data_IF_161781241234
#
_entry.id   IF_161781241234
#
_cell.length_a   1.000
_cell.length_b   1.000
_cell.length_c   1.000
_cell.angle_alpha   90.00
_cell.angle_beta   90.00
_cell.angle_gamma   90.00
#
_symmetry.space_group_name_H-M   'P 1'
#
loop_
_entity.id
_entity.type
_entity.pdbx_description
1 polymer ?
#
# COMPACT_ATOMS: atom_id res chain seq x y z
N UNK A 1 45.28 65.35 -7.22
CA UNK A 1 44.98 64.83 -6.35
C UNK A 1 43.44 64.56 -6.73
N UNK A 2 42.88 63.32 -7.40
CA UNK A 2 42.18 62.96 -7.23
C UNK A 2 41.25 61.69 -6.02
N UNK A 3 40.04 62.32 -5.30
CA UNK A 3 39.41 61.26 -4.82
C UNK A 3 38.29 60.70 -5.48
N UNK A 4 38.50 59.30 -6.11
CA UNK A 4 36.78 58.82 -6.10
C UNK A 4 36.57 58.23 -5.33
N UNK A 5 35.09 58.87 -4.95
CA UNK A 5 34.11 58.33 -4.24
C UNK A 5 33.63 56.84 -4.79
N UNK A 6 33.55 55.89 -4.23
CA UNK A 6 32.80 54.17 -4.73
C UNK A 6 31.35 54.39 -4.36
N UNK A 7 30.47 53.97 -4.55
CA UNK A 7 28.96 54.02 -3.89
C UNK A 7 28.89 52.63 -4.26
N UNK A 8 28.36 51.90 -3.14
CA UNK A 8 27.78 50.90 -2.95
C UNK A 8 26.34 50.48 -2.91
N UNK A 9 25.86 49.79 -3.56
CA UNK A 9 24.38 49.62 -3.85
C UNK A 9 24.28 48.20 -3.24
N UNK A 10 23.61 48.02 -2.04
CA UNK A 10 22.73 47.10 -1.47
C UNK A 10 21.42 46.15 -2.10
N UNK A 11 21.70 45.17 -2.87
CA UNK A 11 20.60 44.82 -3.22
C UNK A 11 19.78 43.19 -1.84
N UNK A 12 18.74 44.30 -1.54
CA UNK A 12 18.27 43.10 -0.85
C UNK A 12 17.50 42.36 -1.40
N UNK A 13 17.89 41.12 -1.13
CA UNK A 13 16.96 39.47 -1.71
C UNK A 13 15.86 39.60 -0.87
N UNK A 14 14.85 40.24 -0.97
CA UNK A 14 13.57 39.70 -0.51
C UNK A 14 13.67 38.18 -0.69
N UNK A 15 13.45 37.33 0.42
CA UNK A 15 13.32 36.06 0.67
C UNK A 15 11.51 35.87 0.58
N UNK A 16 10.84 35.15 -0.71
CA UNK A 16 9.01 34.97 -0.24
C UNK A 16 9.58 34.12 0.10
N UNK A 17 8.73 33.82 1.55
CA UNK A 17 8.61 32.93 2.79
C UNK A 17 7.12 32.20 1.48
N UNK A 18 7.59 31.39 0.73
CA UNK A 18 5.87 30.30 0.76
C UNK A 18 5.24 30.09 1.55
N UNK A 19 4.44 30.46 2.46
CA UNK A 19 3.50 29.84 3.52
C UNK A 19 3.26 28.62 3.06
N UNK A 20 3.62 27.39 3.21
CA UNK A 20 2.95 25.98 3.39
C UNK A 20 1.58 26.42 3.91
N UNK A 21 0.41 26.59 3.27
CA UNK A 21 -0.34 25.83 4.34
C UNK A 21 -0.69 24.85 5.16
N UNK A 22 -1.83 25.05 6.47
CA UNK A 22 -1.57 24.21 7.00
C UNK A 22 -2.21 22.94 6.14
N UNK A 23 -1.98 21.34 7.12
CA UNK A 23 -2.64 20.79 6.12
C UNK A 23 -4.22 20.37 6.59
N UNK A 24 -5.25 20.14 5.89
CA UNK A 24 -6.51 19.92 6.15
C UNK A 24 -6.88 18.54 7.32
N UNK A 25 -6.98 18.66 8.68
CA UNK A 25 -7.79 18.12 9.47
C UNK A 25 -9.23 18.04 9.66
N UNK A 26 -9.62 16.24 9.31
CA UNK A 26 -11.18 16.07 9.71
C UNK A 26 -11.08 14.55 10.37
N UNK A 27 -12.20 15.06 11.36
CA UNK A 27 -12.58 13.44 12.10
C UNK A 27 -13.08 12.63 11.94
N UNK A 28 -12.49 11.55 12.21
CA UNK A 28 -13.38 10.16 11.57
C UNK A 28 -14.38 9.36 12.38
N UNK A 29 -14.42 10.10 13.69
CA UNK A 29 -15.45 9.36 14.66
C UNK A 29 -15.29 7.78 15.01
N UNK A 30 -13.70 7.49 14.65
CA UNK A 30 -13.03 5.92 14.95
C UNK A 30 -12.24 6.30 16.34
N UNK A 31 -11.55 4.93 16.83
CA UNK A 31 -10.67 4.84 17.68
C UNK A 31 -9.75 3.63 17.23
N UNK A 32 -8.24 4.16 17.38
CA UNK A 32 -7.47 3.13 16.48
C UNK A 32 -7.18 1.86 17.05
N UNK A 33 -7.91 1.55 18.82
CA UNK A 33 -7.89 0.14 19.16
C UNK A 33 -9.26 -0.40 18.71
N UNK A 34 -10.33 0.02 17.90
CA UNK A 34 -11.25 -0.25 17.68
C UNK A 34 -11.72 -0.54 15.88
N UNK A 35 -10.42 -0.22 15.23
CA UNK A 35 -10.63 0.45 13.87
C UNK A 35 -8.81 0.48 12.99
N UNK A 36 -8.75 -0.74 12.47
CA UNK A 36 -7.47 -1.23 11.79
C UNK A 36 -7.55 -0.73 10.23
N UNK A 37 -6.57 0.38 9.69
CA UNK A 37 -6.99 0.43 8.54
C UNK A 37 -5.76 -0.38 7.89
N UNK A 38 -6.63 -0.69 6.62
CA UNK A 38 -5.82 -1.78 5.55
C UNK A 38 -5.25 -1.23 4.77
N UNK A 39 -6.16 -0.15 3.89
CA UNK A 39 -5.66 0.07 2.41
C UNK A 39 -6.44 1.85 2.61
N UNK A 40 -5.74 2.68 1.92
CA UNK A 40 -5.76 4.00 1.45
C UNK A 40 -5.51 4.58 0.26
N UNK A 41 -6.41 5.04 -0.46
CA UNK A 41 -6.44 5.24 -2.27
C UNK A 41 -7.16 6.47 -2.28
N UNK A 42 -5.74 7.00 -3.46
CA UNK A 42 -6.85 8.15 -3.89
C UNK A 42 -7.31 7.79 -5.17
N UNK A 43 -8.52 8.64 -5.76
CA UNK A 43 -9.67 8.55 -7.10
C UNK A 43 -8.11 9.27 -7.87
N UNK A 44 -8.16 8.83 -9.35
CA UNK A 44 -7.28 9.10 -10.43
C UNK A 44 -7.32 10.45 -10.86
N UNK A 45 -8.07 11.91 -10.71
CA UNK A 45 -8.24 13.08 -10.43
C UNK A 45 -7.58 13.25 -9.05
N UNK A 46 -7.45 12.54 -8.37
CA UNK A 46 -6.72 13.25 -6.59
C UNK A 46 -8.18 13.68 -5.78
N UNK A 47 -9.10 13.99 -5.86
CA UNK A 47 -10.04 14.84 -5.49
C UNK A 47 -11.26 13.93 -4.53
N UNK A 48 -10.82 12.11 -5.00
CA UNK A 48 -11.75 11.38 -3.64
C UNK A 48 -10.42 10.80 -3.27
N UNK A 49 -10.50 10.38 -1.50
CA UNK A 49 -9.93 9.41 -0.97
C UNK A 49 -11.12 8.50 -0.49
N UNK A 50 -10.76 7.09 -0.37
CA UNK A 50 -11.34 5.68 -0.10
C UNK A 50 -10.25 5.01 1.49
N UNK A 51 -11.14 4.86 2.26
CA UNK A 51 -10.11 4.03 3.11
C UNK A 51 -11.06 2.59 3.45
N UNK A 52 -10.42 1.65 3.57
CA UNK A 52 -10.69 0.79 3.85
C UNK A 52 -10.25 -0.14 5.49
N UNK A 53 -10.58 -0.43 6.26
CA UNK A 53 -10.40 -1.24 7.43
C UNK A 53 -11.45 -2.12 7.73
N UNK A 54 -10.80 -2.41 9.21
CA UNK A 54 -11.98 -3.61 9.88
C UNK A 54 -12.44 -2.96 11.19
N UNK A 55 -13.55 -2.69 11.18
CA UNK A 55 -13.52 -2.35 13.33
C UNK A 55 -13.51 -3.99 14.19
N UNK A 56 -13.20 -3.82 14.79
CA UNK A 56 -12.72 -5.18 16.15
C UNK A 56 -13.20 -4.97 16.74
N UNK A 57 -14.35 -5.76 17.50
CA UNK A 57 -15.09 -5.74 18.71
C UNK A 57 -13.99 -6.31 20.35
N UNK A 58 -14.11 -6.54 21.42
CA UNK A 58 -13.72 -7.00 22.37
C UNK A 58 -13.83 -8.62 22.51
N UNK A 59 -14.71 -9.20 21.46
CA UNK A 59 -14.34 -10.64 21.05
C UNK A 59 -13.85 -10.89 19.93
N UNK A 60 -12.91 -9.92 19.53
CA UNK A 60 -12.35 -10.60 18.31
C UNK A 60 -13.55 -10.24 17.07
N UNK A 61 -14.54 -10.16 16.74
CA UNK A 61 -15.45 -10.18 15.64
C UNK A 61 -14.64 -9.45 14.72
N UNK A 62 -14.91 -9.74 13.99
CA UNK A 62 -14.27 -8.19 12.69
C UNK A 62 -15.52 -7.85 11.73
N UNK A 63 -15.64 -6.84 12.01
CA UNK A 63 -16.33 -5.90 10.52
C UNK A 63 -16.50 -5.50 9.76
N UNK A 64 -15.77 -5.31 8.47
CA UNK A 64 -15.72 -4.43 7.22
C UNK A 64 -15.66 -2.96 7.46
N UNK A 65 -15.37 -2.01 7.08
CA UNK A 65 -16.04 -0.68 7.26
C UNK A 65 -14.84 -0.13 5.78
N UNK A 66 -15.42 0.98 4.84
CA UNK A 66 -15.17 1.65 3.65
C UNK A 66 -15.69 2.97 4.64
N UNK A 67 -14.78 3.67 4.08
CA UNK A 67 -14.91 5.49 3.80
C UNK A 67 -14.45 6.14 2.78
N UNK A 68 -15.77 6.87 2.41
CA UNK A 68 -15.44 8.00 1.15
C UNK A 68 -15.22 9.24 1.67
N UNK A 69 -14.22 9.89 1.60
CA UNK A 69 -13.77 11.27 1.73
C UNK A 69 -13.68 12.08 0.56
N UNK A 70 -14.67 13.33 0.42
CA UNK A 70 -13.72 14.13 -0.36
C UNK A 70 -13.13 15.38 0.29
N UNK A 71 -11.67 15.24 -0.65
CA UNK A 71 -10.84 16.22 -0.21
C UNK A 71 -11.04 17.39 -0.52
N UNK A 72 -11.38 17.54 -1.63
CA UNK A 72 -11.64 19.34 -2.18
C UNK A 72 -12.61 19.92 -1.14
N UNK A 73 -13.42 19.43 -0.08
CA UNK A 73 -14.65 19.97 0.78
C UNK A 73 -13.92 19.27 2.19
N UNK A 74 -12.99 18.43 2.31
CA UNK A 74 -12.53 17.81 3.66
C UNK A 74 -13.61 17.39 4.40
N UNK A 75 -14.18 16.24 3.79
CA UNK A 75 -15.53 15.46 4.09
C UNK A 75 -15.70 14.88 4.03
N UNK A 76 -16.19 13.47 5.05
CA UNK A 76 -16.87 12.76 4.89
C UNK A 76 -17.83 12.24 3.82
N UNK A 77 -18.02 11.79 2.82
CA UNK A 77 -18.91 11.72 2.09
C UNK A 77 -19.84 10.87 2.63
N UNK A 78 -19.61 9.48 2.90
CA UNK A 78 -20.39 8.80 3.89
C UNK A 78 -18.96 7.37 4.35
N UNK A 79 -19.67 6.85 5.07
CA UNK A 79 -18.90 5.72 6.44
C UNK A 79 -20.11 4.74 6.36
N UNK A 80 -19.53 3.02 5.61
CA UNK A 80 -20.72 2.31 6.03
C UNK A 80 -19.11 0.86 6.42
N UNK A 81 -20.60 0.65 6.98
CA UNK A 81 -19.49 -1.39 7.68
C UNK A 81 -20.34 -2.14 6.95
N UNK A 82 -19.70 -2.96 6.48
CA UNK A 82 -20.38 -4.67 5.88
C UNK A 82 -19.76 -5.80 6.24
N UNK A 83 -20.70 -6.97 6.32
CA UNK A 83 -20.30 -8.26 7.19
C UNK A 83 -19.80 -9.06 6.73
N UNK A 84 -18.96 -9.77 7.30
CA UNK A 84 -18.46 -11.12 6.63
C UNK A 84 -18.92 -12.04 5.67
N UNK A 85 -18.84 -11.93 4.04
CA UNK A 85 -20.01 -12.77 3.21
C UNK A 85 -20.31 -14.39 4.15
N UNK A 86 -21.23 -14.74 3.59
CA UNK A 86 -21.51 -16.24 3.58
C UNK A 86 -21.43 -17.17 4.77
N UNK A 87 -21.25 -16.30 6.45
CA UNK A 87 -20.91 -16.54 7.48
C UNK A 87 -19.34 -17.54 7.88
N UNK A 88 -18.64 -16.99 7.02
CA UNK A 88 -17.17 -17.42 7.42
C UNK A 88 -16.56 -16.34 8.40
N UNK A 89 -15.35 -16.48 8.70
CA UNK A 89 -14.92 -16.38 10.36
C UNK A 89 -13.97 -14.94 10.08
N UNK A 90 -13.33 -14.50 8.73
CA UNK A 90 -12.97 -12.74 8.98
C UNK A 90 -12.70 -12.94 8.05
N UNK A 91 -12.69 -11.22 7.76
CA UNK A 91 -12.45 -10.71 6.20
C UNK A 91 -11.58 -9.58 6.52
N UNK A 92 -10.53 -9.50 5.78
CA UNK A 92 -9.11 -8.36 5.30
C UNK A 92 -9.64 -7.60 3.80
N UNK A 93 -9.86 -6.72 4.36
CA UNK A 93 -9.56 -5.73 3.08
C UNK A 93 -8.04 -5.45 2.71
N UNK A 94 -8.13 -5.17 1.30
CA UNK A 94 -6.52 -5.67 0.79
C UNK A 94 -6.42 -3.51 -0.25
N UNK A 95 -7.57 -3.56 -0.78
CA UNK A 95 -7.38 -2.57 -1.77
C UNK A 95 -8.83 -1.62 -1.80
N UNK A 96 -9.16 -0.73 -1.64
CA UNK A 96 -10.08 0.40 -2.03
C UNK A 96 -10.27 0.84 -3.34
N UNK A 97 -10.63 1.47 -4.23
CA UNK A 97 -10.57 2.45 -5.71
C UNK A 97 -11.51 3.09 -5.91
N UNK A 98 -11.12 4.41 -5.50
CA UNK A 98 -12.60 5.09 -5.71
C UNK A 98 -12.70 5.63 -7.12
N UNK A 99 -13.92 5.74 -7.44
CA UNK A 99 -14.42 6.46 -8.64
C UNK A 99 -14.95 7.82 -8.56
N UNK A 100 -15.60 8.93 -9.44
CA UNK A 100 -16.48 9.80 -9.20
C UNK A 100 -18.44 9.49 -8.83
N UNK A 101 -18.73 7.98 -9.31
CA UNK A 101 -19.53 7.47 -9.26
C UNK A 101 -19.39 6.30 -8.05
N UNK A 102 -18.72 5.16 -7.98
CA UNK A 102 -18.48 3.94 -7.25
C UNK A 102 -16.75 4.52 -6.52
N UNK A 103 -17.39 3.10 -5.25
CA UNK A 103 -16.13 2.85 -4.52
C UNK A 103 -16.38 0.92 -5.02
N UNK A 104 -14.98 0.86 -5.48
CA UNK A 104 -14.39 -0.77 -5.51
C UNK A 104 -13.59 -1.30 -4.20
N UNK A 105 -14.03 -2.38 -3.91
CA UNK A 105 -13.19 -2.55 -2.96
C UNK A 105 -12.45 -4.23 -3.17
N UNK A 106 -11.55 -5.02 -3.19
CA UNK A 106 -10.80 -6.32 -3.32
C UNK A 106 -10.88 -6.28 -1.69
N UNK A 107 -11.36 -7.66 -1.52
CA UNK A 107 -11.17 -8.09 0.11
C UNK A 107 -10.72 -9.59 0.21
N UNK A 108 -9.99 -10.10 1.07
CA UNK A 108 -9.73 -11.35 1.92
C UNK A 108 -10.69 -11.74 2.63
N UNK A 109 -11.34 -13.23 2.49
CA UNK A 109 -11.89 -13.95 3.20
C UNK A 109 -11.39 -15.49 3.53
N UNK A 110 -11.48 -15.27 4.99
CA UNK A 110 -10.94 -16.60 5.72
C UNK A 110 -12.15 -17.79 6.14
N UNK A 111 -12.57 -18.69 5.32
CA UNK A 111 -13.77 -19.38 5.59
C UNK A 111 -13.61 -19.69 7.16
N UNK A 112 -12.98 -20.28 7.79
CA UNK A 112 -12.76 -20.79 9.37
C UNK A 112 -11.55 -20.10 10.12
N UNK A 113 -11.77 -19.89 11.25
CA UNK A 113 -10.75 -19.26 12.10
C UNK A 113 -9.72 -19.91 12.67
N UNK A 114 -9.76 -21.33 12.05
CA UNK A 114 -8.52 -22.50 12.37
C UNK A 114 -7.66 -22.70 10.72
N UNK A 115 -6.44 -22.42 10.85
CA UNK A 115 -5.42 -22.54 9.91
C UNK A 115 -5.19 -23.87 9.32
N UNK A 116 -5.49 -24.97 9.40
CA UNK A 116 -5.36 -25.97 9.01
C UNK A 116 -5.81 -26.52 8.52
N UNK A 117 -8.08 -25.82 8.69
CA UNK A 117 -8.28 -26.07 8.05
C UNK A 117 -9.38 -24.68 6.99
N UNK A 118 -8.80 -23.79 7.07
CA UNK A 118 -9.25 -22.13 6.29
C UNK A 118 -8.94 -22.21 4.85
N UNK A 119 -9.44 -22.03 4.57
CA UNK A 119 -9.58 -21.07 3.37
C UNK A 119 -9.59 -19.82 2.99
N UNK A 120 -8.69 -18.68 2.58
CA UNK A 120 -8.50 -17.61 2.34
C UNK A 120 -9.18 -17.69 0.82
N UNK A 121 -10.35 -17.15 0.52
CA UNK A 121 -11.14 -16.89 -0.60
C UNK A 121 -11.24 -15.35 -1.08
N UNK A 122 -10.95 -14.48 -2.32
CA UNK A 122 -10.81 -13.55 -3.08
C UNK A 122 -12.65 -13.13 -3.22
N UNK A 123 -12.86 -11.78 -2.94
CA UNK A 123 -14.07 -10.74 -3.10
C UNK A 123 -13.81 -9.74 -3.49
N UNK A 124 -15.11 -9.42 -4.77
CA UNK A 124 -14.85 -7.86 -5.01
C UNK A 124 -16.09 -7.22 -4.93
N UNK A 125 -16.07 -6.46 -4.18
CA UNK A 125 -17.29 -5.39 -3.73
C UNK A 125 -17.51 -4.16 -4.70
N UNK A 126 -18.69 -3.19 -5.11
CA UNK A 126 -18.87 -2.38 -5.45
C UNK A 126 -20.27 -1.36 -4.66
N UNK A 127 -19.66 -0.59 -4.10
CA UNK A 127 -20.26 0.83 -3.80
C UNK A 127 -20.47 2.17 -4.62
N UNK A 128 -22.17 2.33 -4.57
CA UNK A 128 -22.53 3.52 -4.92
C UNK A 128 -21.69 4.91 -4.48
N UNK A 129 -22.05 6.12 -4.94
CA UNK A 129 -21.58 7.16 -4.46
C UNK A 129 -22.24 7.73 -3.00
N UNK A 130 -23.30 6.80 -2.80
CA UNK A 130 -23.79 6.93 -1.16
C UNK A 130 -23.41 5.86 -0.20
N UNK A 131 -22.42 5.11 -0.86
CA UNK A 131 -22.55 3.61 0.16
C UNK A 131 -23.00 2.55 -0.06
N UNK A 132 -24.31 2.55 -0.90
CA UNK A 132 -25.30 1.66 -0.86
C UNK A 132 -24.00 0.30 -1.49
N UNK A 133 -23.89 -1.08 -0.95
CA UNK A 133 -23.08 -2.08 -1.83
C UNK A 133 -24.11 -2.65 -2.98
N UNK A 134 -23.83 -2.47 -4.22
CA UNK A 134 -24.56 -2.35 -5.22
C UNK A 134 -24.14 -3.84 -5.86
N UNK A 135 -22.74 -4.44 -5.72
CA UNK A 135 -23.07 -6.02 -6.41
C UNK A 135 -21.29 -6.34 -5.26
N UNK A 136 -21.71 -7.66 -4.72
CA UNK A 136 -20.68 -8.48 -4.41
C UNK A 136 -20.28 -9.67 -5.21
N UNK A 137 -18.65 -10.13 -5.84
CA UNK A 137 -18.32 -11.70 -6.14
C UNK A 137 -17.43 -12.12 -5.54
N UNK A 138 -17.95 -13.00 -5.53
CA UNK A 138 -16.62 -14.18 -5.15
C UNK A 138 -15.90 -14.62 -6.37
N UNK A 139 -14.45 -14.28 -6.56
CA UNK A 139 -13.71 -14.95 -7.90
C UNK A 139 -13.27 -16.99 -7.42
N UNK A 140 -13.58 -17.26 -8.17
CA UNK A 140 -13.32 -18.69 -7.89
C UNK A 140 -12.07 -18.79 -9.34
N UNK A 141 -11.55 -19.70 -9.14
CA UNK A 141 -10.07 -20.24 -9.29
C UNK A 141 -9.67 -21.65 -8.60
N UNK A 142 -9.04 -22.36 -9.70
CA UNK A 142 -8.79 -23.40 -9.73
C UNK A 142 -7.80 -23.88 -8.62
N UNK A 143 -8.37 -23.61 -7.19
CA UNK A 143 -7.32 -23.99 -6.21
C UNK A 143 -7.78 -23.61 -4.92
N UNK A 144 -7.22 -24.72 -3.84
CA UNK A 144 -7.92 -24.60 -2.40
C UNK A 144 -7.65 -23.03 -1.97
N UNK A 145 -6.83 -22.55 -2.12
CA UNK A 145 -6.64 -21.22 -1.23
C UNK A 145 -6.17 -20.05 -2.37
N UNK A 146 -6.84 -19.06 -2.51
CA UNK A 146 -6.31 -17.94 -2.97
C UNK A 146 -6.26 -16.69 -2.22
N UNK A 147 -5.55 -15.72 -2.79
CA UNK A 147 -5.18 -14.44 -1.88
C UNK A 147 -5.59 -13.45 -3.26
N UNK A 148 -6.17 -12.03 -3.27
CA UNK A 148 -6.20 -10.89 -3.98
C UNK A 148 -5.20 -10.18 -3.60
N UNK A 149 -4.29 -9.55 -3.98
CA UNK A 149 -2.98 -8.67 -4.19
C UNK A 149 -3.32 -7.06 -3.92
N UNK A 150 -4.12 -6.58 -5.55
CA UNK A 150 -4.12 -5.87 -6.12
C UNK A 150 -5.20 -5.78 -6.99
N UNK A 151 -5.82 -4.79 -7.35
CA UNK A 151 -7.03 -4.53 -7.84
C UNK A 151 -6.43 -3.36 -8.90
N UNK A 152 -6.96 -2.37 -10.17
CA UNK A 152 -7.00 -1.41 -10.66
C UNK A 152 -8.09 -1.39 -11.84
N UNK A 153 -8.42 -0.35 -12.37
CA UNK A 153 -9.61 0.38 -12.96
C UNK A 153 -8.82 0.45 -14.71
N UNK A 154 -9.16 -0.11 -15.51
CA UNK A 154 -8.85 -0.19 -17.11
C UNK A 154 -10.44 0.00 -17.71
N UNK A 155 -9.86 0.82 -19.33
CA UNK A 155 -10.78 0.98 -20.05
C UNK A 155 -11.94 -0.62 -20.26
N UNK A 156 -11.12 -1.06 -20.10
CA UNK A 156 -12.17 -2.70 -20.12
C UNK A 156 -12.72 -3.51 -18.81
N UNK A 157 -12.40 -2.74 -17.52
CA UNK A 157 -13.30 -3.23 -16.77
C UNK A 157 -12.40 -3.35 -15.49
N UNK A 158 -11.97 -3.54 -14.76
CA UNK A 158 -11.55 -4.40 -13.05
C UNK A 158 -10.95 -5.33 -13.17
N UNK A 159 -9.50 -5.01 -13.43
CA UNK A 159 -8.49 -6.00 -13.02
C UNK A 159 -7.96 -6.40 -11.82
N UNK A 160 -7.92 -7.80 -11.46
CA UNK A 160 -7.67 -8.17 -10.57
C UNK A 160 -6.31 -9.23 -10.25
N UNK A 161 -5.31 -9.00 -9.80
CA UNK A 161 -4.43 -10.36 -9.54
C UNK A 161 -4.39 -10.47 -8.37
N UNK A 162 -3.76 -11.54 -8.00
CA UNK A 162 -3.42 -12.62 -6.49
C UNK A 162 -2.61 -13.70 -6.93
N UNK A 163 -2.59 -14.63 -5.49
CA UNK A 163 -2.01 -15.80 -6.11
C UNK A 163 -2.49 -17.11 -5.58
N UNK A 164 -2.90 -17.98 -6.23
CA UNK A 164 -3.46 -19.75 -5.62
C UNK A 164 -2.48 -19.89 -4.56
N UNK A 165 -3.07 -20.95 -3.73
CA UNK A 165 -2.34 -22.05 -2.99
C UNK A 165 -3.26 -23.12 -3.20
N UNK A 166 -2.51 -24.51 -3.71
CA UNK A 166 -2.75 -25.73 -3.60
C UNK A 166 -2.05 -26.37 -2.52
N UNK A 167 -2.14 -27.83 -1.91
CA UNK A 167 -1.38 -28.62 -1.29
C UNK A 167 -1.28 -29.82 -1.66
N UNK A 168 -0.69 -30.84 -1.45
CA UNK A 168 -0.58 -32.06 -1.47
C UNK A 168 -0.08 -32.81 -0.15
N UNK A 169 0.17 -34.48 -0.17
CA UNK A 169 0.71 -34.55 1.28
C UNK A 169 2.30 -34.01 1.36
N UNK A 170 3.13 -33.85 0.94
CA UNK A 170 3.84 -33.20 0.88
C UNK A 170 5.08 -31.91 0.32
N UNK A 171 3.63 -31.43 -0.40
CA UNK A 171 4.54 -29.77 -1.16
C UNK A 171 2.72 -28.95 -0.87
N UNK A 172 3.52 -27.46 -1.16
CA UNK A 172 2.62 -26.55 -1.51
C UNK A 172 3.13 -26.17 -2.93
N UNK A 173 2.06 -25.53 -3.39
CA UNK A 173 2.05 -25.46 -4.71
C UNK A 173 1.70 -23.82 -4.72
N UNK A 174 2.17 -22.88 -5.33
CA UNK A 174 1.84 -21.68 -5.49
C UNK A 174 1.88 -20.96 -7.00
N UNK A 175 1.14 -19.89 -7.70
CA UNK A 175 0.82 -19.41 -8.85
C UNK A 175 -0.09 -18.07 -8.87
N UNK A 176 0.24 -16.98 -9.67
CA UNK A 176 0.24 -16.00 -9.80
C UNK A 176 -1.35 -15.87 -10.81
N UNK A 177 -2.54 -15.46 -10.26
CA UNK A 177 -3.66 -15.35 -11.11
C UNK A 177 -3.48 -13.97 -11.50
N UNK A 178 -4.61 -13.99 -12.64
CA UNK A 178 -5.22 -12.63 -12.84
C UNK A 178 -6.73 -12.55 -13.59
N UNK A 179 -7.35 -11.76 -13.09
CA UNK A 179 -8.71 -12.05 -13.95
C UNK A 179 -9.07 -10.27 -14.45
N UNK A 180 -9.68 -10.61 -15.05
CA UNK A 180 -10.54 -9.12 -15.42
C UNK A 180 -12.44 -9.26 -14.90
N UNK A 181 -13.46 -8.67 -14.42
CA UNK A 181 -14.28 -8.66 -14.72
C UNK A 181 -14.85 -6.87 -14.95
N UNK A 182 -16.00 -6.81 -15.64
CA UNK A 182 -16.70 -5.67 -15.78
C UNK A 182 -16.96 -5.09 -14.84
N UNK A 183 -17.42 -3.18 -14.96
CA UNK A 183 -18.11 -2.60 -14.16
C UNK A 183 -19.25 -3.01 -13.22
N UNK A 184 -19.80 -4.21 -13.23
CA UNK A 184 -21.09 -4.95 -12.44
C UNK A 184 -20.30 -5.95 -12.21
N UNK A 185 -18.89 -6.52 -11.80
CA UNK A 185 -18.39 -7.44 -11.04
C UNK A 185 -18.92 -9.03 -12.12
N UNK A 186 -19.17 -8.67 -13.34
CA UNK A 186 -19.12 -9.86 -13.88
C UNK A 186 -17.91 -10.35 -14.41
N UNK A 187 -17.10 -11.68 -13.75
CA UNK A 187 -16.12 -11.91 -14.27
C UNK A 187 -15.79 -12.06 -16.25
N UNK A 188 -14.95 -11.58 -16.89
CA UNK A 188 -14.57 -11.89 -18.44
C UNK A 188 -13.78 -12.83 -18.72
N UNK A 189 -14.26 -13.89 -19.28
CA UNK A 189 -13.21 -14.92 -19.27
C UNK A 189 -12.74 -15.74 -18.22
N UNK A 190 -11.79 -16.36 -18.39
CA UNK A 190 -10.91 -17.40 -17.87
C UNK A 190 -9.87 -17.32 -17.21
N UNK A 191 -9.64 -17.00 -15.83
CA UNK A 191 -8.26 -16.57 -15.50
C UNK A 191 -6.85 -16.97 -15.73
N UNK A 192 -6.32 -16.24 -16.18
CA UNK A 192 -4.59 -16.53 -16.54
C UNK A 192 -3.58 -16.68 -15.41
N UNK A 193 -3.52 -17.80 -15.77
CA UNK A 193 -2.76 -18.73 -13.99
C UNK A 193 -1.20 -18.85 -14.66
N UNK A 194 -0.32 -18.41 -13.71
CA UNK A 194 1.21 -18.56 -14.06
C UNK A 194 1.56 -19.49 -12.70
N UNK A 195 2.25 -20.72 -13.20
CA UNK A 195 2.28 -21.87 -12.16
C UNK A 195 3.99 -21.74 -11.98
N UNK A 196 4.74 -20.47 -11.91
CA UNK A 196 6.02 -20.15 -11.67
C UNK A 196 6.99 -20.03 -10.06
N UNK A 197 5.63 -19.61 -9.28
CA UNK A 197 5.16 -19.31 -7.85
C UNK A 197 4.64 -17.84 -7.78
N UNK A 198 4.42 -17.07 -6.58
CA UNK A 198 3.66 -16.13 -6.29
C UNK A 198 4.39 -15.72 -5.39
N UNK A 199 3.55 -14.36 -5.13
CA UNK A 199 4.18 -13.43 -3.81
C UNK A 199 3.26 -14.22 -2.40
N UNK A 200 3.88 -13.67 -1.03
CA UNK A 200 3.03 -14.43 -0.12
C UNK A 200 2.35 -13.53 0.45
N UNK A 201 2.47 -12.06 -0.11
CA UNK A 201 2.13 -10.51 0.51
C UNK A 201 1.52 -9.77 -0.45
N UNK A 202 0.46 -9.25 -0.26
CA UNK A 202 -0.28 -7.85 -1.24
C UNK A 202 0.31 -6.62 -0.92
N UNK A 203 1.86 -6.57 0.10
CA UNK A 203 2.24 -5.65 0.37
C UNK A 203 3.34 -5.04 -0.50
N UNK A 204 3.64 -3.98 -1.39
CA UNK A 204 4.82 -3.95 -2.32
C UNK A 204 4.07 -4.92 -4.11
N UNK A 205 2.76 -4.54 -3.95
CA UNK A 205 1.96 -5.36 -5.32
C UNK A 205 1.23 -4.01 -5.88
N UNK A 206 1.62 -3.41 -7.00
CA UNK A 206 0.58 -2.91 -8.01
C UNK A 206 0.07 -3.00 -8.92
N UNK A 207 -0.77 -2.65 -9.44
CA UNK A 207 -1.37 -3.34 -11.30
C UNK A 207 -0.95 -1.42 -12.05
N UNK A 208 -0.23 -1.59 -13.07
CA UNK A 208 0.03 -0.62 -13.78
C UNK A 208 -0.07 -0.84 -14.77
N UNK A 209 -1.15 -0.44 -15.89
CA UNK A 209 -1.36 -0.74 -17.09
C UNK A 209 -2.02 -2.22 -17.33
N UNK A 210 -0.89 -2.96 -17.66
CA UNK A 210 -1.04 -3.62 -18.60
C UNK A 210 -0.32 -4.85 -17.88
N UNK A 211 0.27 -4.97 -16.64
CA UNK A 211 0.66 -5.64 -15.21
C UNK A 211 0.71 -5.65 -14.29
N UNK A 212 1.13 -6.64 -13.65
CA UNK A 212 1.70 -6.64 -12.18
C UNK A 212 3.27 -6.49 -11.66
N UNK A 213 3.32 -5.25 -10.95
CA UNK A 213 4.16 -5.07 -10.57
C UNK A 213 4.71 -5.74 -9.19
N UNK A 214 5.20 -6.72 -9.00
CA UNK A 214 5.46 -7.07 -7.20
C UNK A 214 6.63 -7.33 -6.53
N UNK A 215 6.54 -6.73 -5.68
CA UNK A 215 8.37 -6.67 -4.76
C UNK A 215 8.28 -7.72 -3.33
N UNK A 216 8.37 -8.71 -3.14
CA UNK A 216 8.62 -8.84 -1.26
C UNK A 216 8.76 -10.60 -1.30
N UNK A 217 8.69 -11.55 -0.40
CA UNK A 217 8.59 -12.79 0.14
C UNK A 217 8.22 -13.54 -1.52
N UNK A 218 9.02 -14.30 -2.04
CA UNK A 218 8.44 -15.16 -3.32
C UNK A 218 8.81 -16.66 -2.89
N UNK A 219 7.23 -17.29 -3.11
CA UNK A 219 7.26 -18.74 -2.93
C UNK A 219 7.07 -19.34 -4.30
N UNK A 220 8.41 -20.20 -4.80
CA UNK A 220 8.86 -20.99 -5.57
C UNK A 220 6.98 -22.12 -5.98
N UNK A 221 7.41 -22.47 -7.18
CA UNK A 221 5.97 -22.81 -7.86
C UNK A 221 5.59 -24.18 -6.91
N UNK A 222 6.65 -25.06 -6.35
CA UNK A 222 6.63 -25.91 -5.48
C UNK A 222 7.62 -25.70 -4.37
N UNK A 223 7.14 -25.89 -3.21
CA UNK A 223 7.93 -26.24 -2.22
C UNK A 223 7.60 -27.40 -1.15
N UNK A 224 8.51 -27.90 -0.39
CA UNK A 224 8.24 -28.72 0.25
C UNK A 224 7.81 -28.50 1.78
N UNK A 225 6.75 -29.02 2.41
CA UNK A 225 6.06 -28.66 4.14
C UNK A 225 6.92 -28.39 4.65
N UNK A 226 8.34 -28.98 4.78
CA UNK A 226 9.15 -28.57 5.70
C UNK A 226 10.35 -27.58 5.29
N UNK A 227 9.93 -26.99 4.30
CA UNK A 227 10.74 -26.16 3.84
C UNK A 227 10.74 -24.67 3.78
N UNK A 228 11.74 -23.40 4.18
CA UNK A 228 11.07 -22.64 4.24
C UNK A 228 11.51 -21.78 3.47
N UNK A 229 10.81 -20.74 3.20
CA UNK A 229 10.38 -19.54 1.95
C UNK A 229 11.73 -18.31 2.23
N UNK A 230 12.77 -18.38 1.58
CA UNK A 230 13.29 -17.31 2.12
C UNK A 230 13.93 -16.44 0.52
N UNK A 231 13.45 -17.07 -0.23
CA UNK A 231 13.52 -16.20 -1.33
C UNK A 231 12.65 -14.61 -1.65
N UNK A 232 13.73 -13.52 -1.65
CA UNK A 232 12.86 -12.52 -2.36
C UNK A 232 13.05 -11.77 -3.55
N UNK A 233 11.87 -11.32 -4.47
CA UNK A 233 12.14 -11.04 -6.24
C UNK A 233 11.37 -9.87 -5.81
N UNK A 234 11.60 -9.06 -7.13
CA UNK A 234 10.94 -7.94 -7.85
C UNK A 234 10.89 -8.57 -9.02
N UNK A 235 9.51 -8.09 -9.58
CA UNK A 235 9.31 -8.86 -10.91
C UNK A 235 7.99 -7.84 -11.75
N UNK A 236 7.88 -8.01 -12.97
CA UNK A 236 6.65 -7.31 -13.88
C UNK A 236 6.27 -8.83 -14.47
N UNK A 237 4.97 -8.77 -14.14
CA UNK A 237 4.19 -10.10 -14.78
C UNK A 237 2.81 -9.20 -15.51
N UNK A 238 2.72 -9.64 -16.70
CA UNK A 238 1.96 -9.07 -17.56
C UNK A 238 0.73 -9.75 -17.28
N UNK A 239 -0.41 -8.94 -17.55
CA UNK A 239 -1.97 -9.51 -17.11
C UNK A 239 -2.26 -10.47 -18.24
N UNK A 240 -1.98 -10.55 -19.53
CA UNK A 240 -2.42 -11.46 -20.24
C UNK A 240 -1.56 -12.80 -20.33
N UNK A 241 -0.22 -12.66 -19.46
CA UNK A 241 0.65 -13.96 -19.42
C UNK A 241 2.30 -13.61 -18.89
N UNK A 242 3.05 -14.46 -18.39
CA UNK A 242 4.61 -14.32 -18.51
C UNK A 242 4.90 -13.42 -17.49
N UNK A 243 6.12 -14.14 -16.94
CA UNK A 243 7.39 -12.82 -16.69
C UNK A 243 7.40 -11.98 -17.50
N UNK A 244 7.51 -10.73 -17.63
CA UNK A 244 8.11 -9.70 -18.39
C UNK A 244 9.98 -10.01 -17.94
N UNK A 245 9.90 -9.89 -16.42
CA UNK A 245 11.14 -9.59 -16.20
C UNK A 245 10.87 -10.77 -14.54
N UNK A 246 11.79 -10.84 -13.64
CA UNK A 246 12.14 -10.61 -12.43
C UNK A 246 13.55 -10.72 -12.08
N UNK A 247 14.14 -10.02 -10.85
CA UNK A 247 14.58 -9.59 -10.35
C UNK A 247 15.11 -10.41 -8.72
N UNK A 248 15.97 -11.27 -8.80
CA UNK A 248 15.96 -11.42 -7.08
C UNK A 248 17.31 -10.85 -6.49
N UNK A 249 17.32 -9.83 -6.18
CA UNK A 249 18.26 -8.99 -4.86
C UNK A 249 18.78 -9.88 -3.85
N UNK A 250 19.80 -10.27 -4.20
CA UNK A 250 20.49 -10.51 -2.52
C UNK A 250 20.38 -9.67 -1.88
N UNK A 251 19.18 -9.70 -0.94
CA UNK A 251 19.24 -8.68 0.39
C UNK A 251 20.07 -9.94 1.51
N UNK A 252 20.88 -9.09 2.37
CA UNK A 252 21.73 -10.39 3.53
C UNK A 252 20.03 -10.97 4.27
N UNK A 253 20.87 -11.94 4.82
CA UNK A 253 19.74 -12.65 5.80
C UNK A 253 18.76 -12.12 6.88
N UNK A 254 17.45 -11.79 6.33
CA UNK A 254 16.51 -11.51 6.93
C UNK A 254 16.56 -10.06 7.79
N UNK A 255 16.01 -9.14 6.82
CA UNK A 255 16.33 -7.68 7.08
C UNK A 255 14.28 -8.00 7.18
N UNK A 256 13.89 -7.09 8.56
CA UNK A 256 12.38 -6.68 7.59
C UNK A 256 12.56 -5.72 6.55
N UNK A 257 11.98 -6.49 5.49
CA UNK A 257 11.70 -6.02 4.16
C UNK A 257 10.52 -5.08 3.91
N UNK A 258 10.37 -3.76 3.07
CA UNK A 258 9.18 -3.37 2.86
C UNK A 258 9.41 -2.74 1.38
N UNK A 259 8.15 -2.96 0.16
CA UNK A 259 8.36 -2.67 -0.94
C UNK A 259 6.99 -1.75 -1.05
N UNK A 260 7.33 -1.34 -1.91
CA UNK A 260 6.69 -0.20 -2.48
C UNK A 260 6.55 -0.29 -4.21
N UNK A 261 5.34 0.07 -4.48
CA UNK A 261 5.26 0.14 -5.97
C UNK A 261 5.10 1.67 -6.52
N UNK A 262 5.14 2.37 -7.48
CA UNK A 262 5.42 3.69 -8.06
C UNK A 262 4.08 3.58 -8.75
N UNK A 263 3.38 4.37 -9.09
CA UNK A 263 2.32 5.06 -10.71
C UNK A 263 3.22 4.64 -11.82
N UNK A 264 4.33 4.80 -12.24
CA UNK A 264 4.88 4.25 -13.28
C UNK A 264 5.76 3.01 -13.41
N UNK A 265 5.43 1.86 -12.46
CA UNK A 265 6.23 0.77 -11.95
C UNK A 265 7.28 0.08 -11.41
N UNK A 266 8.34 1.75 -11.07
CA UNK A 266 9.10 1.44 -10.52
C UNK A 266 8.68 1.19 -9.46
N UNK A 267 10.32 0.38 -8.68
CA UNK A 267 9.40 -0.97 -7.54
C UNK A 267 10.98 -0.15 -6.52
N UNK A 268 10.32 0.62 -5.11
CA UNK A 268 11.37 0.51 -4.21
C UNK A 268 11.01 -0.44 -2.84
N UNK A 269 12.21 -1.26 -2.07
CA UNK A 269 12.36 -1.73 -1.24
C UNK A 269 13.56 -1.61 -0.06
N UNK A 270 13.16 -1.22 1.05
CA UNK A 270 13.68 -0.84 2.27
C UNK A 270 13.65 -1.69 3.10
N UNK A 271 15.54 -2.98 2.93
CA UNK A 271 15.41 -3.70 3.94
C UNK A 271 16.38 -2.98 5.48
N UNK A 272 15.94 -3.40 6.31
CA UNK A 272 16.56 -3.09 8.33
C UNK A 272 17.55 -4.00 8.36
N UNK A 273 18.83 -3.90 8.65
CA UNK A 273 19.57 -4.43 9.38
C UNK A 273 20.44 -3.55 10.62
N UNK A 274 19.99 -3.74 11.94
CA UNK A 274 20.08 -3.25 13.19
C UNK A 274 19.73 -1.73 12.56
N UNK A 275 21.31 -0.63 12.93
CA UNK A 275 21.08 0.77 12.75
C UNK A 275 21.73 0.72 11.09
N UNK A 276 21.36 0.06 10.18
CA UNK A 276 21.67 0.39 8.39
C UNK A 276 19.74 0.32 8.00
N UNK A 277 19.91 1.22 7.20
CA UNK A 277 18.39 0.58 5.96
C UNK A 277 19.27 0.76 4.70
N UNK A 278 18.99 -0.42 3.61
CA UNK A 278 19.25 -1.05 2.60
C UNK A 278 17.97 -0.26 1.45
N UNK A 279 18.59 0.46 0.45
CA UNK A 279 17.26 0.83 -0.27
C UNK A 279 17.89 0.46 -1.84
N UNK A 280 16.96 -0.61 -2.10
CA UNK A 280 17.27 -0.87 -3.44
C UNK A 280 15.80 -0.25 -4.42
N UNK A 281 16.37 0.65 -5.85
CA UNK A 281 15.06 0.45 -6.61
C UNK A 281 15.65 -0.24 -7.62
N UNK A 282 14.09 -0.35 -8.33
CA UNK A 282 14.06 -1.44 -9.65
C UNK A 282 13.04 -0.18 -10.76
N UNK A 283 13.82 -0.06 -11.97
CA UNK A 283 13.22 0.52 -12.86
C UNK A 283 12.08 -0.24 -13.04
N UNK A 284 10.90 0.07 -14.17
CA UNK A 284 10.07 -0.73 -14.85
C UNK A 284 10.02 -1.61 -15.68
N UNK A 285 11.97 -1.23 -16.42
CA UNK A 285 12.36 -1.82 -17.35
C UNK A 285 12.93 -3.58 -16.51
N UNK A 286 13.14 -3.54 -15.28
CA UNK A 286 13.37 -4.93 -14.56
C UNK A 286 15.06 -4.35 -14.13
N UNK A 287 15.57 -3.32 -14.14
CA UNK A 287 17.31 -2.98 -14.07
C UNK A 287 17.63 -2.70 -12.93
N UNK A 288 17.74 -3.28 -11.86
CA UNK A 288 17.99 -2.59 -10.53
C UNK A 288 19.33 -1.52 -10.38
N UNK A 289 19.08 -0.16 -9.64
CA UNK A 289 20.20 0.30 -9.62
C UNK A 289 20.57 -0.25 -8.35
N UNK A 290 22.26 -0.15 -8.35
CA UNK A 290 23.27 -0.42 -7.01
C UNK A 290 22.45 0.39 -5.46
N UNK A 291 22.23 -1.25 -5.17
CA UNK A 291 21.73 -1.08 -3.71
C UNK A 291 22.75 -0.38 -2.94
N UNK A 292 22.03 0.67 -1.60
CA UNK A 292 22.82 1.91 -1.01
C UNK A 292 22.59 1.30 0.53
N UNK A 293 23.38 1.35 1.00
CA UNK A 293 23.19 1.11 2.59
C UNK A 293 23.87 2.31 3.41
N UNK A 294 23.14 2.63 4.00
CA UNK A 294 23.27 4.01 5.01
C UNK A 294 22.96 4.13 6.27
N UNK A 295 23.62 4.68 7.52
CA UNK A 295 23.29 4.40 9.02
C UNK A 295 21.73 4.95 9.20
N UNK A 296 20.58 4.67 9.85
CA UNK A 296 19.23 4.85 9.99
C UNK A 296 19.23 4.55 11.53
N UNK A 297 18.52 5.51 11.65
CA UNK A 297 18.18 5.33 13.47
C UNK A 297 16.38 4.09 13.57
N UNK A 298 15.95 3.99 12.43
CA UNK A 298 14.82 2.96 11.93
C UNK A 298 15.11 1.86 12.16
N UNK A 299 14.23 1.08 12.75
CA UNK A 299 14.49 -0.52 12.51
C UNK A 299 13.28 -1.19 11.69
N UNK A 300 11.96 -0.69 11.63
CA UNK A 300 10.83 -1.17 10.99
C UNK A 300 10.04 -0.19 9.59
N UNK A 301 9.79 -0.84 8.82
CA UNK A 301 8.84 0.12 8.14
C UNK A 301 7.67 -0.61 8.08
N UNK A 302 6.43 0.39 8.07
CA UNK A 302 5.00 0.27 8.00
C UNK A 302 4.59 0.26 6.77
N UNK A 303 4.91 1.52 6.08
CA UNK A 303 4.55 1.51 4.71
C UNK A 303 5.70 2.39 3.76
N UNK A 304 5.64 2.33 2.65
CA UNK A 304 6.20 3.02 1.44
C UNK A 304 5.59 3.47 0.08
N UNK A 305 5.70 4.67 0.27
CA UNK A 305 5.07 5.12 -1.51
C UNK A 305 6.11 6.34 -1.71
N UNK A 306 5.63 6.23 -3.50
CA UNK A 306 6.75 6.96 -4.08
C UNK A 306 5.56 8.25 -3.73
N UNK A 307 6.93 9.35 -3.72
CA UNK A 307 6.27 11.11 -3.47
C UNK A 307 6.83 11.79 -4.08
N UNK A 308 5.95 12.36 -5.42
CA UNK A 308 7.12 13.16 -6.30
C UNK A 308 8.32 12.56 -6.62
N UNK A 309 9.24 13.07 -6.77
CA UNK A 309 11.01 12.53 -7.07
C UNK A 309 11.34 11.81 -5.58
N UNK A 310 10.85 11.92 -4.47
CA UNK A 310 11.08 11.09 -3.39
C UNK A 310 10.00 9.75 -3.09
N UNK A 311 10.21 9.16 -1.68
CA UNK A 311 9.58 8.42 -1.07
C UNK A 311 9.62 8.64 -0.02
N UNK A 312 7.79 8.33 0.83
CA UNK A 312 7.51 8.73 2.17
C UNK A 312 7.69 6.91 2.58
N UNK A 313 7.58 6.75 3.65
CA UNK A 313 7.97 5.89 4.32
C UNK A 313 7.44 6.21 6.12
N UNK A 314 6.80 5.52 6.21
CA UNK A 314 6.54 5.01 7.98
C UNK A 314 6.94 4.29 8.53
N UNK A 315 8.19 4.38 9.72
CA UNK A 315 9.25 3.67 10.17
C UNK A 315 9.07 3.88 11.28
N UNK A 316 9.50 2.77 12.17
CA UNK A 316 9.44 2.59 13.82
C UNK A 316 10.98 3.21 14.06
N UNK A 317 11.09 3.67 15.24
CA UNK A 317 12.66 4.18 15.68
C UNK A 317 13.40 2.53 16.14
N UNK A 318 14.28 2.27 15.86
CA UNK A 318 15.03 1.29 16.72
C UNK A 318 14.55 1.73 18.73
N UNK A 319 14.37 -0.15 19.25
CA UNK A 319 14.16 0.19 20.74
C UNK A 319 15.63 0.35 21.25
N UNK A 320 15.84 1.95 21.64
CA UNK A 320 16.96 1.88 22.33
C UNK A 320 16.95 1.62 24.04
N UNK A 321 16.60 0.70 24.32
CA UNK A 321 16.41 0.52 25.80
C UNK A 321 16.05 1.27 27.04
N UNK A 322 15.30 2.45 26.14
CA UNK A 322 15.37 3.83 27.22
C UNK A 322 14.13 4.81 26.77
N UNK A 323 13.73 4.52 25.59
CA UNK A 323 12.22 5.19 25.35
C UNK A 323 11.58 3.94 24.68
N UNK A 324 10.30 3.91 24.53
CA UNK A 324 8.87 3.12 24.07
C UNK A 324 9.50 3.58 22.49
N UNK A 325 9.42 2.83 21.31
CA UNK A 325 9.63 2.88 19.98
C UNK A 325 8.52 3.36 19.60
N UNK A 326 8.80 4.48 18.47
CA UNK A 326 8.18 6.52 18.04
C UNK A 326 7.98 5.64 16.27
N UNK A 327 7.14 5.81 16.21
CA UNK A 327 6.41 6.04 14.38
C UNK A 327 6.82 7.42 13.83
N UNK A 328 7.47 7.69 12.96
CA UNK A 328 7.67 8.33 12.58
C UNK A 328 7.59 8.50 10.29
N UNK A 329 7.14 9.42 10.61
CA UNK A 329 6.85 9.77 8.80
C UNK A 329 8.38 10.84 8.35
N UNK A 330 8.90 9.94 7.36
CA UNK A 330 10.02 10.11 6.70
C UNK A 330 9.27 10.35 5.34
N UNK A 331 10.24 11.58 4.61
CA UNK A 331 10.60 11.75 3.54
C UNK A 331 12.16 10.89 2.79
N UNK A 332 12.18 10.47 1.94
CA UNK A 332 13.65 9.75 1.57
C UNK A 332 14.15 10.09 0.34
N UNK A 333 15.24 10.37 0.15
CA UNK A 333 16.06 10.64 -1.34
C UNK A 333 16.27 9.19 -1.63
N UNK A 334 15.67 8.72 -2.97
CA UNK A 334 16.45 7.48 -3.24
C UNK A 334 17.64 7.63 -3.97
N UNK A 335 18.39 8.84 -4.22
CA UNK A 335 19.62 8.65 -4.91
C UNK A 335 20.44 8.96 -3.77
N UNK A 336 20.26 9.52 -2.59
CA UNK A 336 21.21 9.93 -1.26
C UNK A 336 20.99 9.06 -0.46
N UNK A 337 19.64 8.14 -0.05
CA UNK A 337 19.45 7.53 0.94
C UNK A 337 19.18 8.70 2.36
N UNK A 338 19.04 9.60 1.92
CA UNK A 338 19.28 10.66 3.06
C UNK A 338 17.63 10.44 3.58
N UNK A 339 17.23 10.56 5.03
CA UNK A 339 15.91 11.20 5.29
C UNK A 339 15.91 11.96 5.90
N UNK A 340 14.76 12.72 6.33
CA UNK A 340 14.12 13.89 6.48
C UNK A 340 12.87 13.70 7.13
N UNK A 341 12.55 13.78 8.51
CA UNK A 341 11.34 13.48 9.14
C UNK A 341 10.51 14.77 9.01
N UNK A 342 9.40 14.17 8.34
CA UNK A 342 8.34 15.07 8.02
C UNK A 342 7.34 15.36 9.14
N UNK A 343 7.38 16.56 9.37
CA UNK A 343 6.28 17.10 10.68
C UNK A 343 4.96 17.97 10.07
N UNK A 344 5.06 17.00 8.78
CA UNK A 344 2.68 17.55 8.86
C UNK A 344 2.13 17.55 9.74
N UNK A 345 1.82 16.73 10.89
CA UNK A 345 1.01 16.44 11.73
C UNK A 345 1.51 16.31 12.93
N UNK A 346 1.03 17.13 14.34
CA UNK A 346 1.69 16.90 15.30
C UNK A 346 1.03 15.39 16.18
N UNK A 347 -0.57 14.66 15.19
CA UNK A 347 -0.68 13.37 15.56
C UNK A 347 0.12 12.53 15.34
N UNK A 348 0.21 11.54 15.38
CA UNK A 348 0.94 10.34 15.21
C UNK A 348 0.37 9.58 13.59
N UNK A 349 0.78 9.30 12.87
CA UNK A 349 0.61 9.26 11.43
C UNK A 349 0.46 7.42 12.17
N UNK A 350 -0.45 6.63 11.53
CA UNK A 350 -0.78 5.03 11.35
C UNK A 350 -0.69 5.00 9.99
N UNK A 351 -0.96 5.06 9.06
CA UNK A 351 -1.57 4.88 7.44
C UNK A 351 -1.09 6.09 7.06
N UNK A 352 -0.25 5.95 5.36
CA UNK A 352 0.17 6.91 4.86
C UNK A 352 -0.32 6.87 3.40
N UNK A 353 -1.61 7.61 2.25
CA UNK A 353 -0.94 7.42 0.75
C UNK A 353 -0.38 8.32 0.23
N UNK A 354 0.07 8.23 -1.38
CA UNK A 354 0.36 9.29 -1.89
C UNK A 354 -0.41 9.22 -3.22
N UNK A 355 -0.70 10.09 -4.07
CA UNK A 355 -0.73 10.31 -5.56
C UNK A 355 -0.24 11.22 -6.00
N UNK A 356 1.11 11.51 -6.14
CA UNK A 356 2.27 12.16 -7.38
C UNK A 356 2.49 12.75 -6.41
N UNK A 357 2.24 14.15 -6.23
CA UNK A 357 2.73 14.83 -4.82
C UNK A 357 1.69 15.23 -4.10
N UNK A 358 -0.01 14.81 -4.14
CA UNK A 358 -0.31 14.96 -3.04
C UNK A 358 -0.55 13.64 -1.89
N UNK A 359 -0.72 13.82 -0.66
CA UNK A 359 -0.47 12.81 0.21
C UNK A 359 -1.90 13.23 0.96
N UNK A 360 -2.21 11.86 1.32
CA UNK A 360 -3.09 11.63 2.43
C UNK A 360 -2.19 10.79 3.92
N UNK A 361 -3.13 10.72 4.86
CA UNK A 361 -2.55 10.34 6.23
C UNK A 361 -3.78 10.34 7.37
N UNK A 362 -3.90 9.43 8.14
CA UNK A 362 -4.15 8.84 8.75
C UNK A 362 -3.65 8.87 10.04
N UNK A 363 -3.77 9.45 11.25
CA UNK A 363 -3.54 9.60 12.64
C UNK A 363 -4.37 9.86 14.08
N UNK A 364 -3.36 9.43 14.75
CA UNK A 364 -4.17 9.62 16.37
C UNK A 364 -3.33 10.44 17.47
N UNK A 365 -4.48 10.87 17.74
CA UNK A 365 -3.82 11.93 18.57
C UNK A 365 -3.46 10.98 19.96
N UNK A 366 -3.30 11.90 20.86
CA UNK A 366 -2.86 10.97 22.64
C UNK A 366 -3.81 10.33 23.16
N UNK A 367 -5.48 10.42 22.99
CA UNK A 367 -6.57 9.86 23.14
C UNK A 367 -6.99 8.38 22.57
N UNK A 368 -6.41 8.43 21.65
CA UNK A 368 -6.25 7.09 20.43
C UNK A 368 -7.71 7.76 19.47
N UNK A 369 -7.90 8.68 18.90
CA UNK A 369 -9.05 9.32 17.99
C UNK A 369 -8.13 9.52 17.21
N UNK A 370 -9.18 8.80 15.41
CA UNK A 370 -8.34 9.06 14.49
C UNK A 370 -8.95 10.18 13.94
N UNK A 371 -7.96 10.54 13.03
CA UNK A 371 -8.43 11.80 11.79
C UNK A 371 -7.93 11.52 10.77
N UNK A 372 -8.32 11.90 9.99
CA UNK A 372 -7.62 11.95 8.46
C UNK A 372 -7.37 13.79 8.08
N UNK A 373 -5.85 13.16 7.52
CA UNK A 373 -4.96 14.32 7.03
C UNK A 373 -4.79 14.69 6.01
N UNK A 374 -4.91 15.69 4.87
CA UNK A 374 -4.50 15.61 3.80
C UNK A 374 -3.55 17.01 3.21
N UNK A 375 -3.24 16.76 2.19
CA UNK A 375 -2.53 18.38 1.70
C UNK A 375 -3.50 18.64 1.17
N UNK A 376 -3.42 19.97 1.08
CA UNK A 376 -4.17 21.15 -0.29
C UNK A 376 -4.41 20.59 -1.52
N UNK A 377 -5.32 20.66 -1.97
CA UNK A 377 -5.22 20.54 -3.57
C UNK A 377 -4.14 21.21 -3.99
N UNK A 378 -3.09 20.18 -4.76
CA UNK A 378 -1.48 20.32 -4.70
C UNK A 378 -1.42 21.86 -6.06
N UNK A 379 -1.80 23.00 -5.72
CA UNK A 379 -1.37 24.51 -6.06
C UNK A 379 0.04 24.67 -6.21
N UNK A 380 0.87 24.10 -6.57
CA UNK A 380 2.67 24.68 -6.67
C UNK A 380 2.70 24.54 -7.96
#
# INVERSE_FOLDING_TARGET
>A
MSRKKFFWAALGWTLCACSQAAPQKLALALRDKSFSVYSMEFSADGEQVCIAGVDSDDLGASTGRLIAIDRGRNAIRWQKTFPVPDGYAGLFPVQCLPTNDRVYLLANVDTKSSPPITQTLTYVYSFDAQGLQLARRRLVNPARGQYGYAMDLASDGIKVAGYLKSEDQDFEYYSVYTTVLNLALQVQGEPVIRKTGAYTSHRGVRIVGDSVYAAGMFAPAKIAKNQVIDDFAASRIRLSGGYAWSAHPQLDARPAVSAGVAADGTIHVLGNAGRSTTLLTVSPDGKPLPMRTYPSRYCDTHAIAAYGRSLIALRETCDDNAGKATMALLEIDPFSGKEIELKWMDDQVVQVATAGRLWSAIAKNQAGKLFFYSSENGAQ
#
